data_IF_026127046093
#
_entry.id   IF_026127046093
#
_cell.length_a   1.000
_cell.length_b   1.000
_cell.length_c   1.000
_cell.angle_alpha   90.00
_cell.angle_beta   90.00
_cell.angle_gamma   90.00
#
_symmetry.space_group_name_H-M   'P 1'
#
loop_
_entity.id
_entity.type
_entity.pdbx_description
1 polymer ?
#
# COMPACT_ATOMS: atom_id res chain seq x y z
N UNK A 1 -33.97 -32.96 6.56
CA UNK A 1 -34.93 -32.83 5.44
C UNK A 1 -34.14 -31.32 4.99
N UNK A 2 -34.78 -30.39 5.60
CA UNK A 2 -34.56 -28.99 5.39
C UNK A 2 -33.15 -28.42 5.22
N UNK A 3 -32.32 -28.62 6.26
CA UNK A 3 -31.06 -28.90 6.05
C UNK A 3 -30.28 -29.24 4.77
N UNK A 4 -30.68 -30.92 4.31
CA UNK A 4 -30.04 -31.19 3.28
C UNK A 4 -30.82 -30.42 1.93
N UNK A 5 -31.71 -29.75 1.69
CA UNK A 5 -32.05 -29.30 0.30
C UNK A 5 -31.41 -27.92 0.81
N UNK A 6 -31.64 -27.03 1.72
CA UNK A 6 -30.87 -25.58 1.82
C UNK A 6 -29.04 -26.02 1.39
N UNK A 7 -28.43 -27.03 1.73
CA UNK A 7 -26.86 -27.08 1.30
C UNK A 7 -27.13 -27.82 -0.02
N UNK A 8 -27.94 -29.00 -0.45
CA UNK A 8 -27.48 -28.92 -2.18
C UNK A 8 -28.29 -27.82 -2.79
N UNK A 9 -29.00 -26.83 -2.41
CA UNK A 9 -29.23 -25.23 -3.10
C UNK A 9 -28.42 -24.68 -3.03
N UNK A 10 -27.13 -24.53 -2.28
CA UNK A 10 -26.16 -23.80 -1.95
C UNK A 10 -24.86 -24.28 -3.08
N UNK A 11 -25.39 -25.64 -3.11
CA UNK A 11 -23.80 -26.43 -3.95
C UNK A 11 -24.09 -26.43 -5.21
N UNK A 12 -25.45 -26.25 -5.70
CA UNK A 12 -25.88 -25.90 -7.13
C UNK A 12 -25.56 -24.04 -7.54
N UNK A 13 -25.89 -23.07 -6.60
CA UNK A 13 -25.83 -22.14 -6.66
C UNK A 13 -24.71 -21.78 -6.73
N UNK A 14 -23.43 -22.71 -6.01
CA UNK A 14 -22.24 -22.25 -6.13
C UNK A 14 -21.44 -23.37 -6.77
N UNK A 15 -21.55 -24.28 -7.51
CA UNK A 15 -21.28 -25.19 -8.19
C UNK A 15 -19.76 -24.92 -8.50
N UNK A 16 -19.35 -23.35 -9.16
CA UNK A 16 -17.86 -23.06 -9.20
C UNK A 16 -17.06 -22.84 -8.20
N UNK A 17 -17.58 -22.83 -7.14
CA UNK A 17 -17.08 -23.41 -5.92
C UNK A 17 -16.44 -24.34 -5.20
N UNK A 18 -17.83 -25.14 -5.48
CA UNK A 18 -17.47 -26.45 -5.39
C UNK A 18 -16.76 -27.87 -5.86
N UNK A 19 -16.66 -27.28 -7.00
CA UNK A 19 -16.05 -28.00 -8.22
C UNK A 19 -14.55 -28.30 -7.84
N UNK A 20 -14.44 -27.66 -6.87
CA UNK A 20 -12.93 -27.47 -6.31
C UNK A 20 -12.64 -27.89 -4.86
N UNK A 21 -11.21 -29.18 -5.00
CA UNK A 21 -11.11 -30.36 -4.06
C UNK A 21 -11.20 -29.97 -2.84
N UNK A 22 -11.11 -28.60 -2.53
CA UNK A 22 -11.19 -27.78 -1.09
C UNK A 22 -12.79 -27.37 -0.94
N UNK A 23 -13.59 -27.45 -1.49
CA UNK A 23 -15.32 -27.56 -1.35
C UNK A 23 -15.45 -29.09 -1.08
N UNK A 24 -15.18 -30.12 -1.26
CA UNK A 24 -15.42 -31.74 -1.28
C UNK A 24 -14.88 -31.47 0.20
N UNK A 25 -13.48 -31.32 0.55
CA UNK A 25 -12.83 -31.33 1.81
C UNK A 25 -14.07 -30.35 3.00
N UNK A 26 -14.46 -29.26 2.14
CA UNK A 26 -15.06 -28.51 3.66
C UNK A 26 -16.56 -28.93 3.30
N UNK A 27 -17.83 -29.47 2.61
CA UNK A 27 -18.52 -29.89 2.34
C UNK A 27 -18.29 -31.23 2.83
N UNK A 28 -17.69 -32.29 2.95
CA UNK A 28 -17.56 -33.77 3.15
C UNK A 28 -18.55 -33.76 4.75
N UNK A 29 -19.75 -34.29 4.41
CA UNK A 29 -20.25 -34.89 5.41
C UNK A 29 -20.17 -36.32 6.20
N UNK A 30 -18.72 -36.48 5.86
CA UNK A 30 -18.20 -37.39 6.59
C UNK A 30 -17.75 -36.86 8.24
N UNK A 31 -19.37 -36.87 8.96
CA UNK A 31 -18.84 -36.31 10.33
C UNK A 31 -17.53 -37.09 11.03
N UNK A 32 -17.01 -38.16 10.80
CA UNK A 32 -15.60 -38.74 10.91
C UNK A 32 -14.48 -37.65 11.33
N UNK A 33 -14.50 -36.86 10.13
CA UNK A 33 -13.41 -36.33 9.91
C UNK A 33 -13.39 -34.89 10.50
N UNK A 34 -13.05 -34.93 11.64
CA UNK A 34 -12.55 -33.81 12.07
C UNK A 34 -11.78 -32.93 11.43
N UNK A 35 -12.17 -31.74 11.14
CA UNK A 35 -11.48 -30.16 10.63
C UNK A 35 -11.43 -29.30 11.31
N UNK A 36 -10.01 -28.95 12.57
CA UNK A 36 -10.02 -28.17 13.73
C UNK A 36 -9.86 -27.53 12.80
N UNK A 37 -10.57 -25.63 13.37
CA UNK A 37 -9.51 -24.59 12.91
C UNK A 37 -8.58 -24.32 12.30
N UNK A 38 -7.79 -24.77 13.45
CA UNK A 38 -5.93 -25.21 13.07
C UNK A 38 -5.76 -25.92 12.11
N UNK A 39 -6.25 -26.36 11.18
CA UNK A 39 -6.43 -27.40 10.21
C UNK A 39 -5.94 -26.33 8.58
N UNK A 40 -7.78 -25.81 8.91
CA UNK A 40 -8.29 -24.56 8.08
C UNK A 40 -7.29 -23.33 8.56
N UNK A 41 -6.79 -23.40 9.48
CA UNK A 41 -5.94 -21.78 9.21
C UNK A 41 -4.73 -22.11 8.38
N UNK A 42 -4.20 -23.42 9.16
CA UNK A 42 -2.86 -23.62 8.18
C UNK A 42 -3.14 -23.80 6.83
N UNK A 43 -3.57 -24.53 6.30
CA UNK A 43 -3.82 -25.02 5.09
C UNK A 43 -4.25 -23.85 3.95
N UNK A 44 -5.62 -22.42 4.38
CA UNK A 44 -5.09 -21.27 4.15
C UNK A 44 -4.34 -20.59 4.00
N UNK A 45 -3.68 -20.31 5.04
CA UNK A 45 -2.17 -19.58 5.15
C UNK A 45 -1.49 -20.43 3.93
N UNK A 46 -1.25 -21.61 3.91
CA UNK A 46 -0.22 -21.91 2.82
C UNK A 46 -0.67 -21.99 1.74
N UNK A 47 -2.40 -21.49 1.23
CA UNK A 47 -2.60 -21.26 -0.19
C UNK A 47 -2.16 -19.56 0.09
N UNK A 48 -2.84 -19.20 0.57
CA UNK A 48 -2.53 -17.83 0.44
C UNK A 48 -0.91 -16.92 0.44
N UNK A 49 0.08 -17.89 0.89
CA UNK A 49 1.37 -17.32 1.21
C UNK A 49 2.50 -18.23 0.21
N UNK A 50 1.51 -19.13 -0.96
CA UNK A 50 2.37 -19.71 -1.62
C UNK A 50 2.00 -19.72 -3.01
N UNK A 51 0.63 -19.46 -3.04
CA UNK A 51 0.11 -19.83 -4.65
C UNK A 51 0.34 -18.70 -5.77
N UNK A 52 0.61 -18.93 -6.39
CA UNK A 52 1.69 -18.32 -8.01
C UNK A 52 0.47 -18.15 -8.83
N UNK A 53 0.16 -16.94 -9.31
CA UNK A 53 -1.02 -16.61 -9.99
C UNK A 53 -0.26 -16.40 -11.88
N UNK A 54 -0.69 -18.49 -12.22
CA UNK A 54 -0.26 -18.62 -13.28
C UNK A 54 -1.41 -18.59 -14.40
N UNK A 55 -0.94 -18.05 -15.85
CA UNK A 55 -2.18 -18.22 -16.66
C UNK A 55 -1.47 -19.37 -17.90
N UNK A 56 -2.41 -20.34 -17.78
CA UNK A 56 -2.48 -21.90 -18.39
C UNK A 56 -2.79 -21.87 -20.02
N UNK A 57 -2.99 -20.64 -20.47
CA UNK A 57 -3.62 -20.48 -22.03
C UNK A 57 -4.79 -21.09 -21.79
N UNK A 58 -5.76 -21.29 -21.16
CA UNK A 58 -6.99 -21.85 -21.72
C UNK A 58 -8.25 -20.54 -21.91
N UNK A 59 -7.70 -19.40 -21.81
CA UNK A 59 -8.85 -18.48 -21.74
C UNK A 59 -9.34 -17.93 -20.42
N UNK A 60 -8.89 -18.63 -19.49
CA UNK A 60 -9.44 -18.10 -17.82
C UNK A 60 -8.84 -17.23 -17.22
N UNK A 61 -7.64 -16.73 -17.95
CA UNK A 61 -6.83 -15.56 -17.18
C UNK A 61 -5.94 -16.43 -16.19
N UNK A 62 -5.30 -15.59 -15.23
CA UNK A 62 -4.22 -15.98 -14.24
C UNK A 62 -5.35 -16.84 -13.15
N UNK A 63 -5.04 -18.03 -13.03
CA UNK A 63 -5.12 -18.71 -11.48
C UNK A 63 -4.28 -18.79 -10.71
N UNK A 64 -4.89 -19.13 -9.24
CA UNK A 64 -3.86 -19.48 -8.30
C UNK A 64 -3.57 -20.86 -8.32
N UNK A 65 -2.12 -20.72 -8.29
CA UNK A 65 -1.59 -22.27 -8.45
C UNK A 65 -0.97 -22.72 -7.15
N UNK A 66 -0.82 -24.19 -6.53
CA UNK A 66 0.35 -23.89 -6.05
C UNK A 66 1.65 -24.64 -6.65
N UNK A 67 2.97 -24.23 -6.54
CA UNK A 67 3.89 -25.06 -7.81
C UNK A 67 4.98 -25.64 -6.74
N UNK A 68 4.95 -26.81 -6.81
CA UNK A 68 6.12 -27.81 -5.64
C UNK A 68 7.55 -26.78 -6.37
N UNK A 69 8.18 -26.89 -5.18
CA UNK A 69 9.70 -26.16 -5.11
C UNK A 69 9.95 -24.99 -5.62
N UNK A 70 8.97 -24.47 -6.49
CA UNK A 70 8.85 -23.16 -7.34
C UNK A 70 8.46 -22.34 -6.15
N UNK A 71 8.12 -22.79 -4.94
CA UNK A 71 6.81 -22.11 -3.60
C UNK A 71 8.03 -21.99 -2.31
N UNK A 72 9.16 -22.47 -2.51
CA UNK A 72 10.43 -22.23 -1.73
C UNK A 72 11.18 -20.95 -2.54
N UNK A 73 10.75 -20.22 -3.22
CA UNK A 73 11.91 -19.12 -3.75
C UNK A 73 10.70 -17.87 -3.41
N UNK A 74 11.75 -16.75 -2.37
CA UNK A 74 11.48 -15.73 -2.01
C UNK A 74 11.41 -14.45 -2.74
N UNK A 75 10.85 -14.17 -1.71
CA UNK A 75 10.30 -12.25 -2.52
C UNK A 75 11.96 -11.82 -2.76
N UNK A 76 12.08 -10.62 -3.52
CA UNK A 76 12.33 -9.53 -3.53
C UNK A 76 12.45 -8.60 -4.67
N UNK A 77 12.63 -6.93 -4.36
CA UNK A 77 11.83 -6.61 -5.34
C UNK A 77 13.02 -5.95 -6.42
N UNK A 78 14.08 -6.66 -6.49
CA UNK A 78 15.13 -7.40 -7.51
C UNK A 78 15.38 -8.26 -7.77
N UNK A 79 14.10 -8.78 -7.91
CA UNK A 79 14.37 -10.44 -8.06
C UNK A 79 15.13 -11.06 -9.64
N UNK A 80 15.88 -11.95 -9.81
CA UNK A 80 16.33 -12.19 -11.05
C UNK A 80 15.50 -13.27 -11.73
N UNK A 81 14.55 -13.63 -11.33
CA UNK A 81 13.09 -13.94 -12.12
C UNK A 81 12.16 -13.43 -12.42
N UNK A 82 11.93 -13.90 -13.80
CA UNK A 82 11.07 -13.79 -14.53
C UNK A 82 9.57 -14.29 -13.52
N UNK A 83 8.12 -13.68 -13.73
CA UNK A 83 7.41 -14.21 -12.97
C UNK A 83 6.40 -15.99 -13.84
N UNK A 84 5.94 -16.19 -13.43
CA UNK A 84 5.99 -17.74 -13.63
C UNK A 84 5.34 -17.37 -15.30
N UNK A 85 5.44 -17.97 -15.86
CA UNK A 85 4.73 -18.50 -17.69
C UNK A 85 4.36 -20.03 -17.55
N UNK A 86 3.67 -20.26 -18.35
CA UNK A 86 3.37 -21.81 -18.80
C UNK A 86 3.75 -22.15 -20.23
N UNK A 87 4.39 -22.80 -20.19
CA UNK A 87 4.74 -23.52 -21.55
C UNK A 87 4.06 -24.67 -22.46
N UNK A 88 3.09 -24.32 -22.40
CA UNK A 88 1.70 -25.50 -23.26
C UNK A 88 2.98 -26.92 -24.14
N UNK A 89 4.12 -26.85 -24.63
CA UNK A 89 4.05 -27.72 -25.30
C UNK A 89 5.56 -28.61 -24.37
N UNK A 90 5.47 -28.05 -23.32
CA UNK A 90 6.33 -29.06 -22.12
C UNK A 90 5.00 -29.30 -21.17
N UNK A 91 4.13 -28.78 -21.02
CA UNK A 91 3.58 -29.18 -20.05
C UNK A 91 3.99 -28.52 -19.13
N UNK A 92 4.81 -27.45 -18.79
CA UNK A 92 5.49 -27.10 -17.80
C UNK A 92 5.61 -25.24 -17.13
N UNK A 93 5.39 -25.38 -16.03
CA UNK A 93 5.75 -23.83 -15.53
C UNK A 93 6.70 -23.73 -15.69
N UNK A 94 7.53 -22.53 -16.30
CA UNK A 94 8.65 -22.05 -17.05
C UNK A 94 9.15 -20.65 -15.68
N UNK A 95 10.34 -20.37 -15.32
CA UNK A 95 10.76 -19.58 -14.64
C UNK A 95 12.09 -19.15 -15.03
N UNK A 96 11.92 -18.00 -15.81
CA UNK A 96 12.90 -17.10 -16.80
C UNK A 96 14.26 -16.74 -16.11
N UNK A 97 15.18 -16.70 -15.88
CA UNK A 97 16.21 -15.44 -15.40
C UNK A 97 16.41 -14.17 -16.39
N UNK A 98 15.84 -13.24 -15.81
CA UNK A 98 15.93 -11.96 -15.90
C UNK A 98 17.47 -10.95 -16.49
N UNK A 99 18.61 -11.66 -15.58
CA UNK A 99 19.55 -11.34 -15.66
C UNK A 99 20.49 -13.02 -15.08
N UNK A 100 21.93 -12.81 -15.38
CA UNK A 100 23.11 -13.40 -14.99
C UNK A 100 22.51 -13.67 -13.51
N UNK A 101 22.64 -15.11 -13.01
CA UNK A 101 22.77 -15.23 -11.70
C UNK A 101 24.18 -15.91 -11.50
N UNK A 102 25.08 -15.27 -10.44
CA UNK A 102 26.19 -15.42 -10.00
C UNK A 102 25.86 -17.22 -9.53
N UNK A 103 26.80 -17.99 -9.17
CA UNK A 103 26.35 -19.52 -8.67
C UNK A 103 26.84 -19.24 -7.43
N UNK A 104 25.57 -19.74 -6.49
CA UNK A 104 26.15 -19.90 -4.91
C UNK A 104 24.77 -18.26 -4.51
N UNK A 105 24.52 -17.65 -5.30
CA UNK A 105 23.14 -16.77 -5.15
C UNK A 105 22.00 -17.55 -5.24
N UNK A 106 21.20 -16.84 -4.66
CA UNK A 106 19.58 -17.26 -3.58
C UNK A 106 18.64 -16.57 -5.04
N UNK A 107 17.93 -17.50 -6.14
CA UNK A 107 17.05 -17.76 -6.93
C UNK A 107 15.86 -16.74 -5.95
N UNK A 108 15.24 -15.58 -6.82
CA UNK A 108 13.88 -15.10 -6.06
C UNK A 108 13.18 -14.53 -7.48
N UNK A 109 11.44 -14.37 -6.77
CA UNK A 109 10.66 -14.18 -7.38
C UNK A 109 10.41 -12.72 -7.00
N UNK A 110 10.01 -11.81 -7.68
CA UNK A 110 8.70 -10.48 -7.56
C UNK A 110 7.58 -10.74 -7.43
N UNK A 111 7.44 -10.87 -6.31
CA UNK A 111 5.85 -11.52 -5.91
C UNK A 111 4.89 -10.40 -6.18
N UNK A 112 4.96 -8.89 -6.25
CA UNK A 112 4.49 -7.87 -7.10
C UNK A 112 4.60 -6.54 -6.63
N UNK A 113 4.58 -5.44 -6.83
CA UNK A 113 4.60 -4.34 -5.84
C UNK A 113 3.91 -4.09 -4.76
N UNK A 114 3.72 -5.19 -3.62
CA UNK A 114 3.09 -5.32 -2.63
C UNK A 114 3.45 -4.13 -1.19
N UNK A 115 3.09 -3.68 -0.98
CA UNK A 115 3.38 -2.64 0.42
C UNK A 115 3.64 -3.31 1.59
N UNK A 116 4.76 -3.03 2.56
CA UNK A 116 5.39 -3.43 3.68
C UNK A 116 3.75 -3.95 4.38
N UNK A 117 2.69 -3.68 4.64
CA UNK A 117 1.09 -3.37 5.40
C UNK A 117 0.85 -5.21 4.42
N UNK A 118 0.98 -5.18 3.75
CA UNK A 118 0.48 -6.20 2.44
C UNK A 118 1.33 -7.43 2.83
N UNK A 119 2.86 -7.18 2.52
CA UNK A 119 3.38 -8.18 2.67
C UNK A 119 3.51 -9.25 4.74
N UNK A 120 3.31 -8.06 4.93
CA UNK A 120 3.06 -8.68 6.84
C UNK A 120 1.60 -9.16 7.07
N UNK A 121 0.85 -9.00 6.26
CA UNK A 121 -0.22 -9.31 6.84
C UNK A 121 -0.42 -10.71 5.83
N UNK A 122 -0.39 -10.59 4.50
CA UNK A 122 -0.83 -12.03 3.36
C UNK A 122 0.79 -12.59 3.97
N UNK A 123 1.51 -12.33 3.57
CA UNK A 123 2.95 -13.47 3.57
C UNK A 123 3.95 -13.53 4.86
N UNK A 124 3.69 -12.61 6.26
CA UNK A 124 4.27 -12.86 7.40
C UNK A 124 6.18 -12.01 7.39
N UNK A 125 6.07 -11.41 6.55
CA UNK A 125 7.61 -10.95 6.55
C UNK A 125 7.45 -9.48 5.98
N UNK A 126 8.99 -8.63 5.89
CA UNK A 126 8.86 -7.47 4.72
C UNK A 126 9.93 -7.74 4.35
N UNK A 127 10.26 -6.86 3.30
CA UNK A 127 11.39 -6.92 2.37
C UNK A 127 11.92 -5.76 3.35
N UNK A 128 13.70 -5.91 3.16
CA UNK A 128 14.25 -5.20 4.13
C UNK A 128 15.14 -4.07 3.20
N UNK A 129 14.99 -4.56 1.83
CA UNK A 129 15.76 -3.80 0.61
C UNK A 129 14.56 -2.83 0.73
N UNK A 130 13.04 -2.68 0.53
CA UNK A 130 12.45 -2.28 -0.03
C UNK A 130 11.90 -1.36 1.23
N UNK A 131 11.88 -1.37 2.80
CA UNK A 131 11.67 -0.99 4.05
C UNK A 131 11.94 0.18 4.27
N UNK A 132 13.46 0.97 3.47
CA UNK A 132 13.55 2.88 3.81
C UNK A 132 12.63 2.86 2.92
N UNK A 133 11.82 2.82 1.73
CA UNK A 133 11.13 3.77 0.92
C UNK A 133 9.72 2.81 0.90
N UNK A 134 9.69 1.77 2.47
CA UNK A 134 8.03 2.14 2.63
C UNK A 134 7.18 3.53 2.76
N UNK A 135 6.01 3.58 2.45
CA UNK A 135 5.21 4.47 2.16
C UNK A 135 3.93 4.39 2.71
N UNK A 136 3.52 5.64 3.69
CA UNK A 136 2.40 6.30 4.55
C UNK A 136 1.44 6.62 3.50
N UNK A 137 0.57 5.60 3.03
CA UNK A 137 -0.90 6.16 2.40
C UNK A 137 -1.64 7.78 3.16
N UNK A 138 -1.99 8.33 2.40
CA UNK A 138 -2.87 9.37 2.44
C UNK A 138 -3.93 9.55 1.63
N UNK A 139 -5.37 9.36 1.94
CA UNK A 139 -6.52 9.19 1.04
C UNK A 139 -6.88 11.00 1.53
N UNK A 140 -6.79 11.87 0.20
CA UNK A 140 -7.16 13.10 0.16
C UNK A 140 -8.60 12.78 -1.22
N UNK A 141 -9.92 13.12 -0.35
CA UNK A 141 -11.09 13.38 -1.22
C UNK A 141 -11.89 14.32 -1.09
N UNK A 142 -12.11 15.36 -2.19
CA UNK A 142 -13.06 16.68 -1.71
C UNK A 142 -14.28 15.95 -1.44
N UNK A 143 -14.93 16.88 -0.64
CA UNK A 143 -16.22 16.21 -0.03
C UNK A 143 -17.01 15.99 -0.66
N UNK A 144 -18.35 14.88 -0.62
CA UNK A 144 -19.36 14.81 -1.09
C UNK A 144 -19.92 15.50 -1.88
N UNK A 145 -20.25 15.79 -3.48
CA UNK A 145 -20.78 16.95 -4.38
C UNK A 145 -21.79 17.13 -4.36
N UNK A 146 -22.63 18.22 -3.34
CA UNK A 146 -23.28 18.87 -2.61
C UNK A 146 -23.39 19.94 -3.24
N UNK A 147 -22.25 20.56 -3.82
CA UNK A 147 -22.11 22.02 -4.31
C UNK A 147 -21.53 21.74 -5.35
N UNK A 148 -22.05 22.67 -6.67
CA UNK A 148 -21.08 22.89 -7.96
C UNK A 148 -19.71 22.81 -7.70
N UNK A 149 -19.57 23.41 -6.71
CA UNK A 149 -17.71 23.99 -6.11
C UNK A 149 -17.35 22.53 -6.21
N UNK A 150 -17.90 21.70 -5.03
CA UNK A 150 -17.29 20.45 -5.10
C UNK A 150 -17.00 19.11 -6.05
N UNK A 151 -18.30 19.15 -6.60
CA UNK A 151 -18.28 19.16 -8.55
C UNK A 151 -17.12 18.97 -9.20
N UNK A 152 -16.64 20.51 -8.73
CA UNK A 152 -15.65 20.96 -9.74
C UNK A 152 -14.31 20.53 -9.57
N UNK A 153 -14.22 20.63 -8.06
CA UNK A 153 -12.72 19.58 -7.39
C UNK A 153 -12.72 18.46 -7.76
N UNK A 154 -13.70 17.29 -7.73
CA UNK A 154 -13.68 16.37 -8.24
C UNK A 154 -13.89 16.11 -9.41
N UNK A 155 -13.71 16.90 -10.48
CA UNK A 155 -13.93 16.44 -12.02
C UNK A 155 -12.53 17.15 -12.05
N UNK A 156 -11.71 18.22 -11.57
CA UNK A 156 -10.39 18.23 -11.38
C UNK A 156 -9.49 17.75 -11.17
N UNK A 157 -9.79 16.67 -10.05
CA UNK A 157 -8.84 15.74 -9.49
C UNK A 157 -9.14 14.22 -10.21
N UNK A 158 -10.36 13.69 -11.01
CA UNK A 158 -10.55 12.71 -12.03
C UNK A 158 -9.84 13.46 -12.92
N UNK A 159 -10.21 14.08 -13.57
CA UNK A 159 -10.39 14.62 -15.19
C UNK A 159 -8.72 14.75 -15.31
N UNK A 160 -7.97 15.67 -14.50
CA UNK A 160 -6.82 15.60 -14.94
C UNK A 160 -5.79 14.43 -15.22
N UNK A 161 -6.18 13.38 -14.64
CA UNK A 161 -5.55 11.82 -14.18
C UNK A 161 -4.21 12.01 -13.77
N UNK A 162 -4.23 13.49 -12.29
CA UNK A 162 -2.77 13.90 -12.28
C UNK A 162 -2.71 13.77 -10.64
N UNK A 163 -4.25 13.47 -10.22
CA UNK A 163 -4.29 13.40 -8.69
C UNK A 163 -5.34 12.06 -8.46
N UNK A 164 -4.59 10.87 -8.22
CA UNK A 164 -5.15 9.54 -7.39
C UNK A 164 -6.03 10.34 -5.97
N UNK A 165 -7.28 9.43 -5.50
CA UNK A 165 -7.35 9.98 -4.40
C UNK A 165 -6.12 9.88 -3.25
N UNK A 166 -5.58 8.58 -3.71
CA UNK A 166 -4.45 8.05 -3.02
C UNK A 166 -2.99 8.67 -3.02
N UNK A 167 -2.46 9.01 -1.94
CA UNK A 167 -1.22 9.90 -2.17
C UNK A 167 -0.20 9.35 -1.05
N UNK A 168 1.34 8.83 -1.69
CA UNK A 168 2.08 8.80 -0.76
C UNK A 168 2.84 9.36 -0.40
N UNK A 169 3.06 8.69 0.97
CA UNK A 169 4.71 9.94 1.77
C UNK A 169 5.57 9.11 2.20
N UNK A 170 7.22 9.28 2.18
CA UNK A 170 7.82 8.64 2.51
C UNK A 170 9.07 9.22 3.25
N UNK A 171 9.72 8.98 3.74
CA UNK A 171 10.91 9.22 4.43
C UNK A 171 12.10 10.26 3.59
N UNK A 172 12.13 9.77 2.13
CA UNK A 172 12.77 10.47 1.07
C UNK A 172 12.03 11.87 -0.02
N UNK A 173 10.47 11.51 0.48
CA UNK A 173 9.75 12.73 -0.49
C UNK A 173 8.77 12.60 0.61
N UNK A 174 8.87 13.61 1.89
CA UNK A 174 7.63 13.82 2.68
C UNK A 174 6.89 14.77 2.45
N UNK A 175 6.93 15.62 1.49
CA UNK A 175 5.67 16.04 1.03
C UNK A 175 5.56 15.99 -0.67
N UNK A 176 5.05 15.07 -1.44
CA UNK A 176 4.90 14.97 -2.73
C UNK A 176 4.05 16.19 -3.05
N UNK A 177 4.51 16.51 -4.19
CA UNK A 177 3.59 17.60 -5.29
C UNK A 177 2.49 17.18 -5.82
N UNK A 178 2.25 16.07 -6.05
CA UNK A 178 0.93 15.66 -5.84
C UNK A 178 -0.17 15.55 -5.06
N UNK A 179 0.67 15.25 -3.90
CA UNK A 179 -0.23 15.83 -2.68
C UNK A 179 -0.43 17.12 -1.97
N UNK A 180 0.10 17.80 -2.61
CA UNK A 180 0.15 19.26 -2.17
C UNK A 180 -0.72 19.79 -3.13
N UNK A 181 -1.00 19.41 -4.54
CA UNK A 181 -1.32 19.67 -5.49
C UNK A 181 -3.25 19.21 -5.10
N UNK A 182 -3.36 18.36 -4.54
CA UNK A 182 -4.58 17.79 -4.35
C UNK A 182 -5.23 18.99 -3.54
N UNK A 183 -4.33 18.86 -2.02
CA UNK A 183 -4.89 19.74 -0.51
C UNK A 183 -5.28 20.82 -1.46
N UNK A 184 -4.29 21.71 -2.41
CA UNK A 184 -4.78 23.15 -2.86
C UNK A 184 -5.93 23.15 -3.78
N UNK A 185 -6.41 22.43 -4.04
CA UNK A 185 -7.55 22.12 -5.40
C UNK A 185 -8.93 21.85 -4.21
N UNK A 186 -8.28 20.81 -3.39
CA UNK A 186 -9.25 20.79 -1.84
C UNK A 186 -9.99 22.18 -1.15
N UNK A 187 -8.58 22.59 -0.65
CA UNK A 187 -8.63 23.70 0.23
C UNK A 187 -8.96 24.91 -0.93
N UNK A 188 -8.52 25.41 -2.19
CA UNK A 188 -9.48 26.04 -2.43
C UNK A 188 -11.12 26.44 -2.35
N UNK A 189 -12.01 27.70 -2.70
CA UNK A 189 -13.35 27.64 -2.90
C UNK A 189 -13.60 27.53 -4.61
N UNK A 190 -14.93 27.73 -4.63
CA UNK A 190 -15.23 27.69 -6.26
C UNK A 190 -14.71 28.50 -6.80
N UNK A 191 -14.79 30.18 -6.94
CA UNK A 191 -14.30 31.26 -7.12
C UNK A 191 -12.78 31.06 -7.66
N UNK A 192 -11.76 30.23 -6.56
CA UNK A 192 -10.11 30.45 -6.44
C UNK A 192 -10.00 29.63 -7.55
N UNK A 193 -10.89 28.25 -7.47
CA UNK A 193 -10.31 27.22 -7.99
C UNK A 193 -10.63 27.27 -9.73
N UNK A 194 -12.07 27.47 -9.75
CA UNK A 194 -12.41 28.38 -11.31
C UNK A 194 -11.50 29.35 -11.79
N UNK A 195 -10.97 30.55 -11.09
CA UNK A 195 -9.61 31.62 -11.11
C UNK A 195 -8.13 30.93 -11.78
N UNK A 196 -8.00 29.80 -10.63
CA UNK A 196 -6.69 28.81 -10.92
C UNK A 196 -6.92 28.00 -12.23
N UNK A 197 -7.88 27.23 -12.36
CA UNK A 197 -8.09 26.74 -13.86
C UNK A 197 -7.85 27.43 -15.40
N UNK A 198 -8.94 29.00 -15.30
CA UNK A 198 -8.67 29.98 -16.11
C UNK A 198 -7.34 30.34 -16.49
N UNK A 199 -6.59 30.35 -15.19
CA UNK A 199 -4.59 30.88 -15.23
C UNK A 199 -3.95 30.15 -16.05
N UNK A 200 -4.35 28.63 -16.18
CA UNK A 200 -3.74 27.45 -16.19
C UNK A 200 -2.33 27.14 -15.39
N UNK A 201 -2.60 27.38 -14.30
CA UNK A 201 -1.69 27.09 -13.25
C UNK A 201 -1.77 25.93 -13.10
N UNK A 202 -0.34 25.28 -12.56
CA UNK A 202 -0.35 24.24 -12.56
C UNK A 202 -0.03 23.64 -10.55
N UNK A 203 -1.12 23.60 -10.07
CA UNK A 203 -1.08 23.44 -8.65
C UNK A 203 -0.44 22.30 -8.47
N UNK A 204 0.25 21.58 -8.92
CA UNK A 204 1.30 20.74 -8.32
C UNK A 204 2.23 21.24 -7.87
N UNK A 205 2.75 22.00 -9.21
CA UNK A 205 4.45 22.77 -9.11
C UNK A 205 3.97 24.40 -8.52
N UNK A 206 3.17 24.98 -8.00
CA UNK A 206 2.96 26.31 -7.55
C UNK A 206 1.69 26.27 -6.93
N UNK A 207 1.36 27.23 -6.24
CA UNK A 207 0.48 27.61 -5.20
C UNK A 207 -0.73 28.43 -6.15
N UNK A 208 -1.65 28.38 -5.55
CA UNK A 208 -2.72 29.18 -6.42
C UNK A 208 -2.54 30.57 -5.43
N UNK A 209 -2.46 30.93 -4.65
CA UNK A 209 -2.38 32.00 -3.59
C UNK A 209 -1.18 31.40 -2.39
N UNK A 210 -0.61 32.73 -1.84
CA UNK A 210 -0.17 32.58 -0.31
C UNK A 210 -0.98 32.28 0.83
N UNK A 211 -2.48 32.48 0.75
CA UNK A 211 -3.36 32.04 1.59
C UNK A 211 -3.78 31.21 1.50
N UNK A 212 -3.58 30.48 0.23
CA UNK A 212 -4.20 28.91 -0.06
C UNK A 212 -3.12 27.94 0.46
N UNK A 213 -1.69 28.18 0.35
CA UNK A 213 0.12 27.18 0.86
C UNK A 213 -0.27 27.85 1.82
N UNK A 214 -0.69 29.04 3.22
CA UNK A 214 -0.83 28.79 4.10
C UNK A 214 -2.04 28.05 4.89
N UNK A 215 -3.14 27.54 4.24
CA UNK A 215 -4.06 26.45 4.95
C UNK A 215 -3.92 25.38 4.11
N UNK A 216 -2.50 24.59 3.43
CA UNK A 216 -1.85 23.60 2.69
C UNK A 216 -1.19 22.66 3.28
N UNK A 217 -0.38 24.18 4.02
CA UNK A 217 0.82 23.87 5.18
C UNK A 217 -0.16 23.41 6.52
N UNK A 218 -0.57 24.17 6.87
CA UNK A 218 -1.55 23.81 8.00
C UNK A 218 -2.40 22.36 8.29
N UNK A 219 -3.38 21.83 6.79
CA UNK A 219 -3.81 21.24 7.09
C UNK A 219 -2.94 19.78 6.97
N UNK A 220 -1.82 19.95 6.21
CA UNK A 220 -0.91 18.78 5.76
C UNK A 220 -0.22 18.36 7.37
N UNK A 221 0.18 19.37 8.40
CA UNK A 221 0.67 19.06 9.39
C UNK A 221 -0.24 18.90 10.52
N UNK A 222 -1.56 18.92 10.05
CA UNK A 222 -2.74 18.25 11.16
C UNK A 222 -2.64 17.19 10.76
N UNK A 223 -2.64 16.64 9.60
CA UNK A 223 -3.32 15.03 8.89
C UNK A 223 -1.80 14.36 9.21
N UNK A 224 -0.83 14.96 9.48
CA UNK A 224 0.49 14.25 9.11
C UNK A 224 0.75 13.80 10.86
N UNK A 225 0.56 14.90 11.82
CA UNK A 225 0.44 15.30 13.20
C UNK A 225 -0.41 14.11 13.85
N UNK A 226 -1.65 14.56 13.53
CA UNK A 226 -2.69 12.91 13.82
C UNK A 226 -2.33 12.06 13.06
N UNK A 227 -2.02 11.35 12.15
CA UNK A 227 -1.39 9.94 11.66
C UNK A 227 -0.20 9.44 12.71
N UNK A 228 0.72 10.27 13.22
CA UNK A 228 1.79 10.23 13.64
C UNK A 228 1.53 9.75 15.25
N UNK A 229 0.85 10.76 15.63
CA UNK A 229 -0.18 10.56 17.01
C UNK A 229 -0.81 8.83 17.16
N UNK A 230 -1.58 8.69 16.27
CA UNK A 230 -2.05 7.54 16.68
C UNK A 230 -1.38 6.04 16.54
N UNK A 231 -0.18 6.38 15.99
CA UNK A 231 0.94 5.37 15.56
C UNK A 231 1.28 4.99 17.16
N UNK A 232 1.45 3.37 18.10
CA UNK A 232 1.65 3.53 19.74
C UNK A 232 2.87 3.72 19.58
N UNK A 233 3.50 3.29 20.84
CA UNK A 233 5.12 2.79 21.36
C UNK A 233 5.67 4.09 21.22
N UNK A 234 5.37 5.29 21.01
CA UNK A 234 5.97 6.59 21.48
C UNK A 234 7.05 7.00 20.11
N UNK A 235 7.88 6.75 20.20
CA UNK A 235 9.07 7.75 19.55
C UNK A 235 9.72 7.10 18.18
N UNK A 236 10.51 7.38 17.15
CA UNK A 236 11.32 6.55 16.82
C UNK A 236 12.29 5.55 17.59
N UNK A 237 12.96 6.53 17.98
CA UNK A 237 14.26 6.27 19.27
C UNK A 237 13.39 5.10 20.21
N UNK A 238 12.55 5.16 20.41
CA UNK A 238 11.95 4.23 21.65
C UNK A 238 11.97 2.41 20.49
N UNK A 239 11.53 2.82 19.09
CA UNK A 239 11.29 1.63 18.32
C UNK A 239 12.82 0.91 18.22
N UNK A 240 13.70 2.13 18.04
CA UNK A 240 15.09 1.53 17.47
C UNK A 240 15.85 0.92 18.80
N UNK A 241 15.51 1.91 20.56
CA UNK A 241 15.74 1.02 21.20
C UNK A 241 15.30 -0.40 21.67
N UNK A 242 14.14 -0.75 21.19
CA UNK A 242 13.24 -1.92 21.38
C UNK A 242 13.60 -2.99 20.58
N UNK A 243 14.39 -2.35 19.36
CA UNK A 243 14.70 -3.60 18.50
C UNK A 243 16.27 -3.51 18.83
N UNK A 244 17.00 -3.01 19.26
CA UNK A 244 18.41 -2.85 19.77
C UNK A 244 19.01 -3.60 20.84
N UNK A 245 17.47 -3.67 22.06
CA UNK A 245 17.75 -3.71 23.71
C UNK A 245 17.08 -4.93 23.99
N UNK A 246 16.33 -5.49 23.27
CA UNK A 246 15.03 -6.51 23.60
C UNK A 246 14.19 -5.72 24.26
N UNK A 247 12.63 -6.45 24.82
CA UNK A 247 12.20 -6.10 25.58
C UNK A 247 12.08 -6.81 27.28
N UNK A 248 12.95 -5.64 27.92
CA UNK A 248 13.16 -6.09 29.07
C UNK A 248 14.27 -7.07 29.64
N UNK A 249 14.66 -7.79 31.04
CA UNK A 249 15.82 -8.36 31.33
C UNK A 249 15.65 -9.87 30.70
N UNK A 250 16.04 -10.05 29.55
CA UNK A 250 17.26 -10.91 29.04
C UNK A 250 16.61 -11.09 27.58
N UNK A 251 15.83 -11.28 26.76
CA UNK A 251 15.90 -11.53 25.14
C UNK A 251 15.41 -10.38 23.93
N UNK A 252 16.12 -10.82 23.29
CA UNK A 252 16.03 -10.67 21.94
C UNK A 252 14.42 -10.48 21.07
N UNK A 253 13.63 -9.39 20.59
CA UNK A 253 12.61 -9.54 20.28
C UNK A 253 12.23 -10.60 19.46
N UNK A 254 11.19 -11.65 19.74
CA UNK A 254 10.33 -12.68 18.88
C UNK A 254 10.37 -12.14 17.88
N UNK A 255 11.02 -12.66 16.60
CA UNK A 255 10.77 -12.24 15.14
C UNK A 255 9.86 -11.69 14.73
N UNK A 256 8.49 -12.19 14.45
CA UNK A 256 7.29 -11.45 14.49
C UNK A 256 7.17 -10.64 15.33
N UNK A 257 7.08 -10.25 16.42
CA UNK A 257 7.17 -9.33 17.19
C UNK A 257 8.05 -7.59 16.29
N UNK A 258 9.72 -8.33 16.05
CA UNK A 258 10.79 -7.55 15.62
C UNK A 258 10.30 -6.78 13.99
N UNK A 259 9.66 -8.00 13.35
CA UNK A 259 9.12 -7.34 11.91
C UNK A 259 7.75 -6.62 12.05
N UNK A 260 6.85 -6.48 13.27
CA UNK A 260 6.18 -5.30 13.49
C UNK A 260 6.32 -4.24 13.33
N UNK A 261 7.49 -3.83 15.08
CA UNK A 261 8.46 -2.83 14.71
C UNK A 261 9.16 -2.11 14.21
N UNK A 262 9.54 -2.92 13.38
CA UNK A 262 10.59 -2.48 11.86
C UNK A 262 9.46 -1.47 11.07
N UNK A 263 8.45 -2.13 10.70
CA UNK A 263 7.63 -1.48 9.92
C UNK A 263 6.57 -0.29 10.48
N UNK A 264 6.45 -0.34 11.87
CA UNK A 264 6.18 0.79 12.73
C UNK A 264 6.92 1.68 12.52
N UNK A 265 8.31 1.46 12.89
CA UNK A 265 9.25 2.36 12.76
C UNK A 265 9.76 3.61 11.21
N UNK A 266 9.30 2.14 10.51
CA UNK A 266 9.50 3.00 9.17
C UNK A 266 8.78 4.25 8.56
N UNK A 267 7.68 3.97 9.47
CA UNK A 267 5.91 4.71 9.07
C UNK A 267 6.25 5.71 9.95
N UNK A 268 6.72 5.87 11.42
CA UNK A 268 7.20 6.60 12.31
C UNK A 268 7.75 8.04 11.62
N UNK A 269 9.81 7.40 10.82
CA UNK A 269 10.03 7.83 10.34
C UNK A 269 9.89 8.65 8.63
N UNK A 270 8.72 7.93 8.35
CA UNK A 270 7.93 9.16 6.62
C UNK A 270 7.05 10.17 7.27
N UNK A 271 6.52 10.08 8.64
CA UNK A 271 5.66 11.07 9.07
C UNK A 271 6.54 11.84 9.93
N UNK A 272 7.67 11.53 10.50
CA UNK A 272 8.60 12.44 10.91
C UNK A 272 9.36 13.18 10.17
N UNK A 273 9.76 12.79 9.18
CA UNK A 273 10.15 13.84 7.58
C UNK A 273 9.50 14.66 7.62
N UNK A 274 8.10 14.37 7.45
CA UNK A 274 6.69 15.16 6.85
C UNK A 274 6.56 16.21 7.86
N UNK A 275 6.39 15.81 9.08
CA UNK A 275 6.35 17.08 10.36
C UNK A 275 7.80 17.83 9.81
N UNK A 276 9.01 17.75 9.86
CA UNK A 276 10.06 18.14 9.63
C UNK A 276 10.08 19.49 8.21
N UNK A 277 9.75 18.38 7.08
CA UNK A 277 9.20 19.08 5.69
C UNK A 277 8.04 20.07 6.02
N UNK A 278 7.10 20.08 6.53
CA UNK A 278 6.14 21.20 6.99
C UNK A 278 5.93 22.25 8.11
N UNK A 279 7.21 22.12 8.55
CA UNK A 279 8.05 22.97 9.51
C UNK A 279 9.00 23.83 8.84
N UNK A 280 9.80 23.56 7.68
CA UNK A 280 10.61 24.05 7.39
C UNK A 280 9.92 24.97 6.01
N UNK A 281 8.97 24.24 5.49
CA UNK A 281 8.64 24.90 3.99
C UNK A 281 7.35 25.89 4.70
N UNK A 282 6.75 25.59 5.75
CA UNK A 282 5.18 26.18 5.97
C UNK A 282 5.85 27.59 6.75
N UNK A 283 6.48 27.68 8.01
CA UNK A 283 7.20 28.65 8.10
C UNK A 283 8.21 29.68 7.08
N UNK A 284 8.28 28.76 6.01
CA UNK A 284 8.96 29.67 4.76
C UNK A 284 7.60 30.59 3.88
N UNK A 285 6.18 30.02 4.07
CA UNK A 285 5.33 30.65 3.48
C UNK A 285 5.01 32.02 4.34
N UNK A 286 4.92 31.36 5.54
CA UNK A 286 4.31 32.49 6.77
C UNK A 286 5.48 34.01 6.79
N UNK A 287 6.36 33.72 6.59
CA UNK A 287 7.39 35.17 6.41
C UNK A 287 7.18 35.68 5.28
N UNK A 288 6.82 34.87 3.82
CA UNK A 288 6.31 35.60 2.99
C UNK A 288 5.13 36.67 2.48
N UNK A 289 4.10 35.69 3.91
CA UNK A 289 2.96 36.51 3.96
C UNK A 289 3.02 37.68 4.76
N UNK A 290 4.19 38.11 5.94
CA UNK A 290 4.20 38.67 7.02
C UNK A 290 5.08 40.09 6.10
N UNK A 291 6.06 39.57 5.13
CA UNK A 291 7.01 40.75 4.53
C UNK A 291 6.15 41.54 3.41
N UNK A 292 4.73 40.80 2.85
CA UNK A 292 4.09 41.53 1.90
C UNK A 292 4.70 41.72 0.55
N UNK A 293 6.06 41.43 0.20
CA UNK A 293 6.19 41.27 -1.02
C UNK A 293 5.03 39.82 -2.53
N UNK A 294 4.68 40.76 -2.55
CA UNK A 294 4.10 39.93 -3.84
C UNK A 294 5.54 39.72 -4.52
N UNK A 295 5.81 38.96 -4.64
CA UNK A 295 6.50 37.92 -5.63
C UNK A 295 6.12 38.09 -7.44
N UNK A 296 6.75 39.49 -7.59
CA UNK A 296 6.44 39.84 -8.97
C UNK A 296 7.70 38.44 -9.32
N UNK A 297 7.17 37.82 -10.18
CA UNK A 297 7.92 36.76 -11.61
C UNK A 297 8.16 37.67 -12.38
N UNK A 298 9.45 38.06 -12.20
CA UNK A 298 9.89 38.93 -13.75
C UNK A 298 9.89 37.61 -14.48
N UNK A 299 9.60 37.78 -15.92
CA UNK A 299 10.60 37.34 -17.07
C UNK A 299 10.93 37.99 -17.52
#
# INVERSE_FOLDING_TARGET
>A
DEARGAIDALRDAHAALVSTGLATALLCDDATIAFPFERFRWAAAAVATRALLVDFGDGQGKVGALVPVADMLNHHTRAPLASASYDETTDSIVFSALAAVPAGSQLRLFYGPLPGAELLLQYGFLDDDALPAEAVRFDVEPPDADSDADALKKAVLLACGRYTASHFVTAHSPCPPRLLGALRVCLLDGPGLAASLASGIDLEAAPASAANEAMVWSALGQLVGQMRASLAGGSAADDEALLAGGAGEGGVLPHALATIVRWRLAQKRALDAALECVEREGRAVDADATDGRDCRISG
#
